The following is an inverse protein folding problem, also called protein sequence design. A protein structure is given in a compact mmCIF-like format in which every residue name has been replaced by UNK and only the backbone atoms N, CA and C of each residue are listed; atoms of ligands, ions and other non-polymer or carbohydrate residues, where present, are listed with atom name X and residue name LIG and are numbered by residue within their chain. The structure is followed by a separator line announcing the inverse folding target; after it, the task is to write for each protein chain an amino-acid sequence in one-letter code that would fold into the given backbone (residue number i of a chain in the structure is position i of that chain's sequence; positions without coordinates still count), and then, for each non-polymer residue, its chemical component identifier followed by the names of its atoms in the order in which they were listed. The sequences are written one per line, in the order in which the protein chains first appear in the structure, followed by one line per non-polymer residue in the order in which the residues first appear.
data_IF_227600514371
#
_entry.id   IF_227600514371
#
_cell.length_a   1.000
_cell.length_b   1.000
_cell.length_c   1.000
_cell.angle_alpha   90.00
_cell.angle_beta   90.00
_cell.angle_gamma   90.00
#
_symmetry.space_group_name_H-M   'P 1'
#
loop_
_entity.id
_entity.type
_entity.pdbx_description
1 polymer ?
#
# COMPACT_ATOMS: atom_id res chain seq x y z
N UNK A 1 -48.05 4.59 10.73
CA UNK A 1 -47.60 5.90 11.63
C UNK A 1 -46.52 6.13 10.25
N UNK A 2 -46.69 7.21 9.71
CA UNK A 2 -45.22 7.20 8.64
C UNK A 2 -44.31 8.17 8.99
N UNK A 3 -43.26 7.60 8.67
CA UNK A 3 -41.79 8.46 9.67
C UNK A 3 -41.38 9.49 7.81
N UNK A 4 -41.58 10.72 8.72
CA UNK A 4 -40.91 11.95 7.90
C UNK A 4 -39.39 11.96 8.38
N UNK A 5 -38.76 11.57 7.02
CA UNK A 5 -37.62 11.46 6.82
C UNK A 5 -37.15 13.26 6.62
N UNK A 6 -36.84 14.01 7.52
CA UNK A 6 -36.08 15.15 7.80
C UNK A 6 -35.18 15.17 6.77
N UNK A 7 -35.76 16.55 5.66
CA UNK A 7 -34.63 16.66 4.91
C UNK A 7 -33.43 17.41 5.33
N UNK A 8 -32.48 17.35 4.99
CA UNK A 8 -31.45 17.62 5.55
C UNK A 8 -30.80 18.69 6.05
N UNK A 9 -30.49 19.58 7.10
CA UNK A 9 -30.53 21.15 7.04
C UNK A 9 -29.20 21.58 6.21
N UNK A 10 -29.14 23.11 5.85
CA UNK A 10 -28.18 23.44 5.77
C UNK A 10 -26.85 23.38 6.55
N UNK A 11 -26.78 23.12 7.82
CA UNK A 11 -25.59 23.06 8.54
C UNK A 11 -25.31 21.72 8.10
N UNK A 12 -26.19 20.51 7.84
CA UNK A 12 -25.86 19.06 7.94
C UNK A 12 -25.43 19.07 6.84
N UNK A 13 -25.80 20.16 5.44
CA UNK A 13 -25.10 19.56 4.28
C UNK A 13 -23.48 20.39 4.55
N UNK A 14 -23.30 21.35 5.45
CA UNK A 14 -21.16 21.81 5.60
C UNK A 14 -21.12 21.39 6.24
N UNK A 15 -21.32 20.81 6.92
CA UNK A 15 -21.03 19.72 7.62
C UNK A 15 -20.49 18.33 7.30
N UNK A 16 -21.46 18.28 5.82
CA UNK A 16 -21.05 16.83 5.00
C UNK A 16 -20.08 17.34 3.98
N UNK A 17 -19.98 18.58 3.38
CA UNK A 17 -19.01 19.08 2.68
C UNK A 17 -17.36 19.59 3.15
N UNK A 18 -17.50 19.85 4.62
CA UNK A 18 -16.42 19.88 5.11
C UNK A 18 -15.77 18.48 5.16
N UNK A 19 -16.27 17.63 6.13
CA UNK A 19 -15.77 16.05 6.16
C UNK A 19 -15.08 15.24 5.00
N UNK A 20 -16.49 16.02 3.76
CA UNK A 20 -15.84 15.05 2.96
C UNK A 20 -14.47 15.82 1.82
N UNK A 21 -14.15 17.27 2.02
CA UNK A 21 -13.05 18.00 2.04
C UNK A 21 -11.52 17.29 2.62
N UNK A 22 -12.20 17.24 4.11
CA UNK A 22 -10.88 16.42 4.90
C UNK A 22 -10.72 15.27 4.24
N UNK A 23 -11.75 14.11 4.29
CA UNK A 23 -11.36 13.01 3.62
C UNK A 23 -10.38 12.88 2.33
N UNK A 24 -10.99 14.16 1.61
CA UNK A 24 -10.35 13.74 0.27
C UNK A 24 -8.83 14.57 0.53
N UNK A 25 -8.67 15.44 1.09
CA UNK A 25 -7.10 15.84 1.13
C UNK A 25 -6.32 14.92 1.78
N UNK A 26 -6.73 14.11 3.35
CA UNK A 26 -6.13 13.38 3.67
C UNK A 26 -5.52 11.88 2.75
N UNK A 27 -6.44 11.35 2.29
CA UNK A 27 -6.33 10.09 1.68
C UNK A 27 -5.80 10.50 0.02
N UNK A 28 -6.18 12.07 -0.99
CA UNK A 28 -5.81 12.19 -2.38
C UNK A 28 -4.08 12.28 -2.06
N UNK A 29 -3.87 12.98 -0.83
CA UNK A 29 -2.35 13.92 -0.81
C UNK A 29 -1.08 12.99 -1.12
N UNK A 30 -1.46 11.48 -1.34
CA UNK A 30 -0.09 10.66 -2.32
C UNK A 30 -0.09 10.75 -3.69
N UNK A 31 -1.33 10.30 -3.99
CA UNK A 31 -1.44 10.42 -5.78
C UNK A 31 -1.47 11.55 -6.34
N UNK A 32 -2.54 12.87 -5.28
CA UNK A 32 -2.19 13.91 -6.03
C UNK A 32 -1.27 15.12 -6.24
N UNK A 33 -0.41 14.80 -4.67
CA UNK A 33 1.03 15.31 -4.55
C UNK A 33 2.30 14.55 -5.39
N UNK A 34 2.19 13.16 -5.84
CA UNK A 34 2.89 12.79 -7.19
C UNK A 34 2.88 13.11 -8.18
N UNK A 35 1.91 13.34 -8.88
CA UNK A 35 1.14 13.70 -9.79
C UNK A 35 1.59 15.42 -9.90
N UNK A 36 1.28 16.18 -8.79
CA UNK A 36 1.73 17.66 -8.57
C UNK A 36 3.04 17.79 -8.86
N UNK A 37 3.88 16.40 -8.29
CA UNK A 37 5.36 16.81 -8.32
C UNK A 37 5.82 16.68 -9.39
N UNK A 38 5.28 15.63 -9.97
CA UNK A 38 5.87 15.01 -11.39
C UNK A 38 5.76 16.32 -12.60
N UNK A 39 4.20 16.83 -12.62
CA UNK A 39 3.27 17.52 -13.71
C UNK A 39 4.70 19.16 -13.65
N UNK A 40 4.81 19.26 -12.16
CA UNK A 40 5.52 20.70 -12.03
C UNK A 40 7.08 20.78 -12.37
N UNK A 41 7.78 19.49 -11.96
CA UNK A 41 8.74 19.38 -12.50
C UNK A 41 9.22 19.23 -13.78
N UNK A 42 8.31 18.45 -14.97
CA UNK A 42 8.00 18.50 -16.30
C UNK A 42 7.89 19.84 -16.82
N UNK A 43 6.87 20.80 -16.46
CA UNK A 43 6.97 22.23 -16.69
C UNK A 43 7.34 22.76 -16.63
N UNK A 44 8.65 22.57 -15.27
CA UNK A 44 9.92 23.70 -15.00
C UNK A 44 10.72 23.30 -16.14
N UNK A 45 11.09 22.17 -16.70
CA UNK A 45 11.93 21.84 -16.98
C UNK A 45 11.63 22.27 -18.63
N UNK A 46 10.18 22.15 -19.47
CA UNK A 46 9.63 22.37 -20.92
C UNK A 46 9.45 23.89 -20.70
N UNK A 47 9.72 24.57 -19.53
CA UNK A 47 8.96 26.13 -19.63
C UNK A 47 10.56 26.85 -19.71
N UNK A 48 11.80 26.04 -19.18
CA UNK A 48 13.65 27.19 -18.80
C UNK A 48 13.89 27.68 -19.80
N UNK A 49 14.01 27.50 -21.19
CA UNK A 49 13.95 28.32 -22.03
C UNK A 49 13.12 29.79 -22.29
N UNK A 50 12.42 29.36 -21.25
CA UNK A 50 11.16 30.54 -21.87
C UNK A 50 10.73 31.85 -20.69
N UNK A 51 11.64 31.56 -19.37
CA UNK A 51 11.01 31.38 -18.31
C UNK A 51 12.04 31.30 -17.13
N UNK A 52 12.39 32.83 -16.29
CA UNK A 52 13.56 32.34 -15.70
C UNK A 52 12.87 31.94 -13.98
N UNK A 53 11.53 31.68 -13.75
CA UNK A 53 10.67 31.13 -12.84
C UNK A 53 10.90 29.76 -12.75
N UNK A 54 10.87 29.12 -13.87
CA UNK A 54 10.77 27.46 -14.57
C UNK A 54 12.46 27.35 -14.02
N UNK A 55 12.97 27.85 -14.41
CA UNK A 55 14.57 28.16 -13.85
C UNK A 55 14.46 28.18 -12.05
N UNK A 56 13.76 28.85 -11.43
CA UNK A 56 13.79 28.95 -9.69
C UNK A 56 12.94 27.69 -9.25
N UNK A 57 12.31 27.10 -9.91
CA UNK A 57 11.26 25.96 -9.75
C UNK A 57 11.88 25.03 -9.81
N UNK A 58 13.05 24.72 -11.28
CA UNK A 58 13.96 23.64 -11.69
C UNK A 58 14.60 23.72 -9.96
N UNK A 59 15.46 24.88 -9.75
CA UNK A 59 16.54 24.70 -8.50
C UNK A 59 15.68 24.16 -6.82
N UNK A 60 14.28 24.40 -7.21
CA UNK A 60 13.40 24.03 -5.93
C UNK A 60 13.44 22.47 -5.70
N UNK A 61 13.03 21.96 -6.95
CA UNK A 61 13.19 20.67 -7.30
C UNK A 61 14.32 19.37 -6.87
N UNK A 62 15.34 20.08 -7.75
CA UNK A 62 16.53 19.71 -7.67
C UNK A 62 17.44 19.96 -6.14
N UNK A 63 17.56 20.96 -5.84
CA UNK A 63 17.04 20.69 -3.91
C UNK A 63 16.63 20.22 -3.14
N UNK A 64 15.06 19.70 -3.83
CA UNK A 64 14.71 18.73 -2.74
C UNK A 64 15.13 17.29 -3.16
N UNK A 65 15.94 17.24 -4.14
CA UNK A 65 16.31 15.84 -4.30
C UNK A 65 17.43 15.79 -4.08
N UNK A 66 18.24 16.59 -3.69
CA UNK A 66 19.82 16.67 -2.78
C UNK A 66 19.22 16.41 -1.55
N UNK A 67 18.52 17.27 -0.94
CA UNK A 67 18.48 16.62 0.98
C UNK A 67 17.77 15.27 0.87
N UNK A 68 18.78 14.95 2.09
CA UNK A 68 18.83 13.44 2.59
C UNK A 68 17.62 12.93 3.09
N UNK A 69 17.17 11.92 2.50
CA UNK A 69 16.23 11.23 3.26
C UNK A 69 16.04 10.80 4.69
N UNK A 70 16.98 10.72 5.61
CA UNK A 70 17.23 10.21 6.57
C UNK A 70 17.05 11.99 7.53
N UNK A 71 17.10 12.95 7.06
CA UNK A 71 16.72 14.26 7.43
C UNK A 71 15.65 13.75 8.57
N UNK A 72 15.43 13.77 9.70
CA UNK A 72 13.91 13.69 10.33
C UNK A 72 13.10 15.16 10.39
N UNK A 73 11.56 14.25 10.11
CA UNK A 73 10.57 15.34 9.58
C UNK A 73 10.40 16.49 10.38
N UNK A 74 9.98 17.81 9.93
CA UNK A 74 9.87 18.86 10.48
C UNK A 74 8.66 18.53 11.51
N UNK A 75 8.28 19.57 12.73
CA UNK A 75 6.97 19.08 13.73
C UNK A 75 5.81 19.66 12.72
N UNK A 76 5.94 20.44 12.17
CA UNK A 76 4.53 20.54 10.56
C UNK A 76 4.23 19.09 10.03
N UNK A 77 5.38 18.08 9.23
CA UNK A 77 5.07 17.06 8.48
C UNK A 77 5.29 16.20 9.22
N UNK A 78 5.48 15.94 10.66
CA UNK A 78 4.61 14.72 11.71
C UNK A 78 3.77 15.07 11.88
N UNK A 79 2.96 16.12 12.44
CA UNK A 79 1.23 16.19 12.47
C UNK A 79 0.74 16.18 11.53
N UNK A 80 1.26 15.97 10.25
CA UNK A 80 0.49 16.02 8.71
C UNK A 80 0.58 14.59 8.53
N UNK A 81 1.59 14.27 9.02
CA UNK A 81 1.63 12.19 8.66
C UNK A 81 0.90 11.41 9.75
N UNK A 82 0.93 12.00 10.94
CA UNK A 82 -0.33 11.92 12.53
C UNK A 82 -1.50 11.84 11.61
N UNK A 83 -2.09 13.08 11.08
CA UNK A 83 -3.09 13.27 10.95
C UNK A 83 -3.72 12.38 9.85
N UNK A 84 -3.34 12.44 8.51
CA UNK A 84 -3.77 11.57 7.31
C UNK A 84 -3.63 10.07 7.85
N UNK A 85 -2.54 9.45 8.47
CA UNK A 85 -2.73 8.41 8.99
C UNK A 85 -3.87 7.95 9.87
N UNK A 86 -4.23 8.34 10.28
CA UNK A 86 -5.73 8.37 11.13
C UNK A 86 -7.08 8.59 10.92
N UNK A 87 -6.58 9.56 9.81
CA UNK A 87 -8.06 9.77 8.55
C UNK A 87 -8.03 8.51 8.02
N UNK A 88 -7.03 7.78 7.27
CA UNK A 88 -7.07 6.98 6.65
C UNK A 88 -8.01 5.85 7.43
N UNK A 89 -7.07 5.63 8.53
CA UNK A 89 -7.87 4.43 9.35
C UNK A 89 -9.64 4.63 9.81
N UNK A 90 -9.65 6.04 9.77
CA UNK A 90 -10.98 6.34 10.15
C UNK A 90 -12.18 6.39 8.91
N UNK A 91 -11.44 6.32 7.71
CA UNK A 91 -12.08 6.34 6.61
C UNK A 91 -12.92 4.88 6.25
N UNK A 92 -11.75 3.89 6.51
CA UNK A 92 -12.12 2.68 5.89
C UNK A 92 -12.37 2.22 7.17
N UNK A 93 -13.57 1.63 7.14
CA UNK A 93 -14.10 -0.04 8.21
C UNK A 93 -12.94 -0.98 8.21
N UNK A 94 -11.76 -0.83 8.60
CA UNK A 94 -10.67 -1.62 8.97
C UNK A 94 -10.66 -2.66 9.96
N UNK A 95 -10.92 -3.92 9.57
CA UNK A 95 -10.43 -5.21 10.85
C UNK A 95 -9.25 -6.03 10.68
N UNK A 96 -8.56 -6.19 11.57
CA UNK A 96 -7.43 -6.96 11.77
C UNK A 96 -7.79 -8.19 12.34
N UNK A 97 -7.90 -9.42 11.68
CA UNK A 97 -8.04 -10.51 12.78
C UNK A 97 -6.39 -11.26 12.43
N UNK A 98 -6.15 -12.13 13.56
CA UNK A 98 -4.91 -12.86 13.11
C UNK A 98 -5.51 -14.40 13.74
N UNK A 99 -4.67 -15.34 13.05
CA UNK A 99 -4.80 -16.73 12.82
C UNK A 99 -4.28 -17.04 14.28
N UNK A 100 -3.23 -16.83 14.49
CA UNK A 100 -2.34 -16.88 15.79
C UNK A 100 -1.91 -15.51 16.12
N UNK A 101 -2.44 -15.03 17.28
CA UNK A 101 -1.87 -13.73 17.92
C UNK A 101 -0.74 -14.00 18.85
N UNK A 102 -0.74 -15.54 19.48
CA UNK A 102 0.10 -15.50 20.30
C UNK A 102 1.46 -16.05 20.01
N UNK A 103 1.61 -16.43 17.98
CA UNK A 103 2.84 -16.85 17.40
C UNK A 103 3.67 -15.20 17.32
N UNK A 104 3.31 -14.22 17.30
CA UNK A 104 4.03 -12.92 17.46
C UNK A 104 4.37 -12.77 18.90
N UNK A 105 4.57 -13.07 19.77
CA UNK A 105 5.51 -13.14 21.33
C UNK A 105 6.60 -12.82 21.43
N UNK A 106 7.20 -13.20 20.51
CA UNK A 106 8.79 -13.42 20.50
C UNK A 106 9.34 -12.00 19.55
N UNK A 107 8.63 -11.30 19.55
CA UNK A 107 8.78 -10.10 19.13
C UNK A 107 9.65 -9.92 17.60
N UNK A 108 10.48 -10.48 17.26
CA UNK A 108 11.11 -10.85 16.11
C UNK A 108 10.84 -10.14 14.65
N UNK A 109 11.57 -9.62 14.37
CA UNK A 109 11.37 -8.79 13.04
C UNK A 109 11.17 -10.00 11.90
N UNK A 110 10.04 -9.72 11.23
CA UNK A 110 9.33 -10.71 9.95
C UNK A 110 9.44 -10.07 8.78
N UNK A 111 9.29 -10.89 7.92
CA UNK A 111 8.99 -10.00 6.75
C UNK A 111 7.23 -10.75 6.35
N UNK A 112 6.50 -9.57 6.10
CA UNK A 112 4.99 -9.60 6.35
C UNK A 112 5.21 -9.60 4.56
N UNK A 113 4.15 -10.25 3.86
CA UNK A 113 3.75 -10.48 2.70
C UNK A 113 2.39 -9.60 2.35
N UNK A 114 2.29 -8.84 2.07
CA UNK A 114 0.90 -8.30 2.18
C UNK A 114 0.77 -8.28 0.91
N UNK A 115 -1.08 -9.12 0.53
CA UNK A 115 -1.77 -9.58 -1.14
C UNK A 115 -3.13 -8.77 -0.35
N UNK A 116 -3.76 -8.43 -1.83
CA UNK A 116 -3.13 -8.03 -2.76
C UNK A 116 -2.43 -6.87 -3.06
N UNK A 117 -1.87 -6.45 -3.91
CA UNK A 117 -1.05 -5.17 -3.95
C UNK A 117 -2.37 -3.89 -4.42
N UNK A 118 -3.60 -4.77 -5.10
CA UNK A 118 -4.30 -3.56 -5.96
C UNK A 118 -3.54 -2.38 -6.47
N UNK A 119 -4.23 -1.05 -6.93
CA UNK A 119 -3.96 0.15 -7.25
C UNK A 119 -2.49 0.68 -6.37
N UNK A 120 -3.32 0.70 -4.52
CA UNK A 120 -2.64 0.97 -3.88
C UNK A 120 -2.77 -0.20 -2.55
N UNK A 121 -1.57 -0.36 -1.65
CA UNK A 121 -2.02 -1.30 -0.62
C UNK A 121 -2.24 -0.50 0.76
N UNK A 122 -3.72 -0.05 0.52
CA UNK A 122 -3.95 1.45 2.01
C UNK A 122 -3.94 0.10 2.97
N UNK A 123 -4.17 -0.95 2.74
CA UNK A 123 -4.52 -1.63 4.33
C UNK A 123 -2.98 -1.34 4.75
N UNK A 124 -2.21 -1.92 4.35
CA UNK A 124 -0.55 -2.19 4.54
C UNK A 124 -0.37 -0.99 5.63
N UNK A 125 -1.06 0.48 5.98
CA UNK A 125 -0.71 1.31 6.65
C UNK A 125 -1.06 0.95 8.19
N UNK A 126 -1.62 -0.27 8.25
CA UNK A 126 -2.07 -0.64 9.58
C UNK A 126 -0.62 -1.38 10.83
N UNK A 127 0.32 -1.87 9.90
CA UNK A 127 1.53 -2.00 10.30
C UNK A 127 2.44 -0.36 10.34
N UNK A 128 2.20 0.58 9.72
CA UNK A 128 3.75 1.81 9.64
C UNK A 128 2.97 2.65 11.41
N UNK A 129 4.25 3.37 11.22
CA UNK A 129 4.71 4.11 12.55
C UNK A 129 3.54 5.28 13.14
N UNK A 130 2.83 5.47 12.11
CA UNK A 130 1.85 6.75 12.28
C UNK A 130 0.57 6.03 12.28
N UNK A 131 0.43 4.78 12.22
CA UNK A 131 -0.96 4.03 12.10
C UNK A 131 -1.69 4.15 13.63
N UNK A 132 -2.90 4.44 13.99
CA UNK A 132 -3.43 4.87 15.15
C UNK A 132 -4.75 3.85 15.06
N UNK A 133 -4.98 2.46 14.35
CA UNK A 133 -5.71 1.53 14.30
C UNK A 133 -5.79 1.10 15.57
N UNK A 134 -6.81 0.72 16.28
CA UNK A 134 -7.03 0.04 17.57
C UNK A 134 -6.29 0.55 18.98
N UNK A 135 -5.55 2.11 18.62
CA UNK A 135 -5.13 3.06 19.77
C UNK A 135 -6.15 3.96 20.57
N UNK A 136 -7.62 3.43 21.07
CA UNK A 136 -8.10 3.65 21.89
C UNK A 136 -8.58 5.24 21.50
N UNK A 137 -8.80 6.14 20.32
CA UNK A 137 -9.35 7.40 20.47
C UNK A 137 -10.74 7.35 20.32
N UNK A 138 -11.07 8.28 21.55
CA UNK A 138 -12.68 8.30 21.88
C UNK A 138 -13.02 8.64 20.89
N UNK A 139 -14.07 8.94 19.92
CA UNK A 139 -15.12 9.15 19.07
C UNK A 139 -16.57 8.73 19.52
N UNK A 140 -16.81 10.25 20.30
CA UNK A 140 -18.64 9.88 21.14
C UNK A 140 -19.72 8.92 20.11
N UNK A 141 -19.78 7.82 21.22
CA UNK A 141 -21.16 6.72 20.62
C UNK A 141 -20.57 5.65 20.03
N UNK A 142 -19.03 5.65 19.85
CA UNK A 142 -18.45 4.06 18.98
C UNK A 142 -17.96 3.25 20.23
N UNK A 143 -18.66 2.29 20.88
CA UNK A 143 -17.02 1.83 22.13
C UNK A 143 -15.68 1.73 21.30
N UNK A 144 -14.75 1.30 22.54
CA UNK A 144 -13.52 1.22 21.87
C UNK A 144 -12.82 -0.10 21.25
N UNK A 145 -12.31 -0.44 19.86
CA UNK A 145 -11.81 -1.48 19.71
C UNK A 145 -10.61 -1.28 20.86
N UNK A 146 -9.82 -2.42 21.29
CA UNK A 146 -8.77 -3.28 22.10
C UNK A 146 -8.05 -2.77 21.13
N UNK A 147 -6.51 -3.40 21.25
CA UNK A 147 -5.50 -2.96 20.41
C UNK A 147 -5.47 -4.33 19.36
N UNK A 148 -5.65 -3.20 18.26
CA UNK A 148 -5.86 -4.15 17.01
C UNK A 148 -4.82 -4.94 16.67
N UNK A 149 -3.92 -4.17 16.20
CA UNK A 149 -1.98 -4.54 15.89
C UNK A 149 -0.83 -4.19 17.16
N UNK A 150 -0.60 -5.52 17.44
CA UNK A 150 0.77 -5.29 18.13
C UNK A 150 1.77 -4.26 18.10
N UNK A 151 2.34 -4.00 19.66
CA UNK A 151 2.91 -2.98 18.96
C UNK A 151 4.14 -3.05 18.61
N UNK A 152 4.75 -4.28 18.34
CA UNK A 152 5.95 -4.51 17.98
C UNK A 152 5.76 -4.94 16.08
N UNK A 153 5.11 -5.37 15.44
CA UNK A 153 4.10 -5.17 14.12
C UNK A 153 4.11 -3.69 13.67
N UNK A 154 3.81 -2.62 14.55
CA UNK A 154 3.96 -1.13 14.45
C UNK A 154 5.52 -0.71 14.07
N UNK A 155 6.45 -1.38 14.18
CA UNK A 155 7.57 -0.90 13.99
C UNK A 155 7.80 -1.50 12.53
N UNK A 156 7.35 -1.15 11.47
CA UNK A 156 7.33 -1.63 10.36
C UNK A 156 7.61 -0.93 9.26
N UNK A 157 8.61 -1.53 8.18
CA UNK A 157 8.84 -0.60 7.01
C UNK A 157 8.17 -1.16 6.13
N UNK A 158 7.23 0.09 4.94
CA UNK A 158 6.85 -0.56 4.05
C UNK A 158 8.04 -0.84 2.89
N UNK A 159 8.18 -1.43 2.14
CA UNK A 159 8.98 -1.54 0.79
C UNK A 159 7.99 -1.04 -0.59
N UNK A 160 8.55 -0.17 -1.29
CA UNK A 160 8.06 1.01 -2.08
C UNK A 160 8.97 0.50 -3.27
N UNK A 161 8.63 1.19 -4.73
CA UNK A 161 9.18 0.84 -5.84
C UNK A 161 10.48 1.66 -5.73
N UNK A 162 11.54 2.02 -5.98
CA UNK A 162 12.28 3.01 -5.81
C UNK A 162 12.48 3.89 -6.41
N UNK A 163 11.25 4.44 -7.94
CA UNK A 163 10.66 5.16 -8.33
C UNK A 163 9.98 6.27 -7.53
N UNK A 164 9.63 6.09 -6.69
CA UNK A 164 8.60 6.91 -5.73
C UNK A 164 9.50 8.18 -5.00
N UNK A 165 10.93 7.83 -4.71
CA UNK A 165 12.00 7.70 -3.88
C UNK A 165 13.16 9.46 -5.05
N UNK A 166 12.19 9.24 -6.79
CA UNK A 166 12.90 10.12 -7.32
C UNK A 166 11.92 10.84 -8.08
N UNK A 167 11.03 11.47 -6.63
CA UNK A 167 10.10 12.41 -6.92
C UNK A 167 10.18 13.28 -6.00
N UNK A 168 10.20 14.63 -6.32
CA UNK A 168 10.71 15.60 -5.57
C UNK A 168 9.69 15.99 -4.27
N UNK A 169 10.20 16.21 -3.06
CA UNK A 169 8.82 16.27 -2.21
C UNK A 169 8.24 15.55 -1.09
N UNK A 170 7.92 14.66 -2.54
CA UNK A 170 6.89 13.33 -2.06
C UNK A 170 7.76 12.41 -1.24
N UNK A 171 9.09 11.97 -1.90
CA UNK A 171 10.27 11.08 -1.24
C UNK A 171 10.24 11.39 -0.21
N UNK A 172 10.31 12.51 0.18
CA UNK A 172 10.49 12.96 1.67
C UNK A 172 9.78 12.66 2.70
N UNK A 173 8.21 12.57 2.27
CA UNK A 173 6.83 12.64 3.26
C UNK A 173 6.60 11.19 2.90
N UNK A 174 6.98 10.32 1.99
CA UNK A 174 6.62 8.58 1.80
C UNK A 174 7.90 7.93 2.71
N UNK A 175 9.26 8.63 2.88
CA UNK A 175 10.48 8.06 3.68
C UNK A 175 9.75 8.21 5.05
N UNK A 176 8.83 9.28 5.63
CA UNK A 176 8.98 9.52 7.07
C UNK A 176 7.40 8.75 7.27
N UNK A 177 6.37 8.54 6.54
CA UNK A 177 5.62 7.84 6.83
C UNK A 177 6.07 5.84 7.04
N UNK A 178 7.48 5.77 7.00
CA UNK A 178 8.14 4.54 6.86
C UNK A 178 8.19 3.63 5.95
N UNK A 179 7.93 4.13 4.33
CA UNK A 179 8.73 3.61 2.92
C UNK A 179 9.72 3.81 2.78
N UNK A 180 10.28 2.39 1.93
CA UNK A 180 11.60 2.30 1.93
C UNK A 180 11.57 1.65 0.36
N UNK A 181 12.83 2.07 -0.20
CA UNK A 181 13.19 1.20 -1.59
C UNK A 181 12.99 -0.20 -1.17
N UNK A 182 12.48 -0.69 -1.99
CA UNK A 182 12.70 -2.42 -1.90
C UNK A 182 13.73 -2.89 -2.57
N UNK A 183 15.30 -2.41 -2.17
CA UNK A 183 15.98 -2.90 -2.59
C UNK A 183 16.70 -4.06 -1.80
N UNK A 184 17.46 -4.97 -1.83
CA UNK A 184 17.32 -6.17 -0.38
C UNK A 184 18.81 -5.46 0.35
N UNK A 185 19.51 -5.04 0.33
CA UNK A 185 20.23 -4.04 0.99
C UNK A 185 19.63 -3.31 2.14
N UNK A 186 18.51 -2.50 1.57
CA UNK A 186 17.84 -1.47 2.24
C UNK A 186 16.95 -2.60 3.46
N UNK A 187 16.32 -3.63 2.93
CA UNK A 187 15.31 -4.62 3.51
C UNK A 187 15.96 -5.66 4.71
N UNK A 188 17.40 -5.71 4.35
CA UNK A 188 18.22 -6.65 5.06
C UNK A 188 18.61 -5.33 6.00
N UNK A 189 18.82 -4.48 5.94
CA UNK A 189 19.25 -3.64 7.02
C UNK A 189 18.11 -3.61 7.91
N UNK A 190 16.95 -2.59 7.38
CA UNK A 190 16.03 -2.96 8.63
C UNK A 190 15.15 -3.74 9.05
N UNK A 191 15.65 -5.08 8.93
CA UNK A 191 15.56 -6.15 9.77
C UNK A 191 16.25 -6.62 10.77
N UNK A 192 18.23 -6.12 9.85
CA UNK A 192 19.28 -5.71 11.18
C UNK A 192 18.58 -4.82 12.07
N UNK A 193 18.14 -3.50 11.87
CA UNK A 193 17.67 -2.81 12.75
C UNK A 193 16.73 -3.02 13.69
N UNK A 194 16.06 -3.78 13.37
CA UNK A 194 14.91 -4.83 14.38
C UNK A 194 13.26 -4.16 14.10
N UNK A 195 13.33 -3.96 12.82
CA UNK A 195 12.36 -3.46 11.84
C UNK A 195 11.77 -4.62 11.31
N UNK A 196 10.25 -4.95 11.09
CA UNK A 196 9.59 -5.67 10.26
C UNK A 196 10.20 -5.06 9.08
N UNK A 197 9.46 -5.79 7.91
CA UNK A 197 9.56 -5.62 6.66
C UNK A 197 7.85 -5.93 5.78
N UNK A 198 7.23 -5.14 5.55
CA UNK A 198 5.62 -5.01 4.88
C UNK A 198 6.54 -5.13 3.36
N UNK A 199 5.73 -5.67 2.34
CA UNK A 199 6.16 -5.79 1.12
C UNK A 199 4.98 -6.78 0.24
N UNK A 200 4.33 -6.04 -0.70
CA UNK A 200 3.48 -7.16 -1.65
C UNK A 200 4.50 -7.71 -2.44
N UNK A 201 4.88 -8.40 -2.56
CA UNK A 201 5.58 -9.77 -3.03
C UNK A 201 5.23 -9.61 -4.70
N UNK A 202 4.78 -9.73 -5.40
CA UNK A 202 4.12 -9.61 -6.87
C UNK A 202 4.94 -8.01 -7.08
N UNK A 203 4.01 -6.88 -6.52
CA UNK A 203 4.23 -5.49 -6.32
C UNK A 203 3.47 -5.17 -7.93
N UNK A 204 4.74 -4.63 -8.74
CA UNK A 204 3.98 -3.82 -10.14
C UNK A 204 3.61 -4.71 -10.61
N UNK A 205 4.03 -6.02 -10.77
CA UNK A 205 3.21 -7.14 -11.61
C UNK A 205 1.73 -7.61 -11.57
N UNK A 206 1.37 -7.39 -9.83
CA UNK A 206 -0.31 -7.70 -9.71
C UNK A 206 -0.94 -7.03 -10.26
N UNK A 207 -0.45 -5.24 -10.39
CA UNK A 207 -1.42 -4.45 -11.16
C UNK A 207 -1.13 -4.59 -12.60
N UNK A 208 -0.50 -5.28 -12.88
CA UNK A 208 -0.83 -5.69 -14.54
C UNK A 208 -1.60 -6.93 -15.34
N UNK A 209 -1.60 -7.50 -14.00
CA UNK A 209 -2.25 -9.29 -14.15
C UNK A 209 -4.04 -8.49 -13.22
N UNK A 210 -3.98 -7.50 -12.54
CA UNK A 210 -5.61 -7.25 -12.02
C UNK A 210 -6.59 -7.47 -12.84
N UNK A 211 -7.59 -8.21 -12.71
CA UNK A 211 -8.84 -8.81 -13.37
C UNK A 211 -10.00 -8.04 -13.16
N UNK A 212 -10.67 -6.73 -13.93
CA UNK A 212 -11.51 -5.52 -14.38
C UNK A 212 -12.84 -6.25 -13.53
N UNK A 213 -12.83 -7.42 -13.88
CA UNK A 213 -14.04 -8.27 -13.09
C UNK A 213 -14.14 -8.67 -11.87
N UNK A 214 -15.65 -8.33 -11.06
CA UNK A 214 -16.07 -8.42 -9.96
C UNK A 214 -15.69 -9.89 -9.22
N UNK A 215 -14.91 -9.51 -7.75
CA UNK A 215 -14.66 -10.71 -7.09
C UNK A 215 -13.39 -11.55 -7.63
N UNK A 216 -12.53 -11.19 -8.24
CA UNK A 216 -11.32 -11.76 -9.01
C UNK A 216 -10.35 -11.08 -8.24
N UNK A 217 -9.15 -11.95 -7.41
CA UNK A 217 -8.02 -11.43 -6.72
C UNK A 217 -6.97 -11.82 -7.41
N UNK A 218 -5.59 -11.48 -7.60
CA UNK A 218 -4.82 -11.91 -8.15
C UNK A 218 -3.33 -11.32 -7.41
N UNK A 219 -2.50 -12.89 -7.36
CA UNK A 219 -1.22 -12.40 -6.52
C UNK A 219 -0.62 -13.30 -7.31
N UNK A 220 0.77 -12.01 -7.69
CA UNK A 220 2.14 -12.84 -8.59
C UNK A 220 2.88 -13.29 -7.32
N UNK A 221 3.05 -14.30 -7.46
CA UNK A 221 3.58 -14.86 -6.17
C UNK A 221 4.72 -16.34 -6.59
N UNK A 222 4.36 -16.90 -8.08
CA UNK A 222 5.40 -17.72 -8.47
C UNK A 222 6.71 -17.95 -8.28
N UNK A 223 6.79 -16.79 -8.96
CA UNK A 223 8.08 -16.71 -9.81
C UNK A 223 9.25 -15.64 -8.12
N UNK A 224 7.92 -15.39 -7.38
CA UNK A 224 8.55 -14.36 -6.72
C UNK A 224 9.92 -14.91 -5.65
N UNK A 225 11.03 -15.34 -5.63
CA UNK A 225 11.51 -15.63 -4.72
C UNK A 225 12.72 -14.83 -3.99
N UNK A 226 12.60 -13.52 -4.06
CA UNK A 226 13.25 -12.66 -3.49
C UNK A 226 12.95 -11.98 -2.04
N UNK A 227 11.50 -12.25 -1.77
CA UNK A 227 11.15 -11.96 -0.21
C UNK A 227 11.68 -13.32 0.74
N UNK A 228 11.37 -14.28 -0.14
CA UNK A 228 12.09 -15.86 1.02
C UNK A 228 13.39 -16.04 0.94
N UNK A 229 14.53 -15.40 -0.16
CA UNK A 229 15.68 -15.39 0.05
C UNK A 229 16.08 -14.08 1.10
N UNK A 230 15.61 -13.12 1.02
CA UNK A 230 15.51 -12.17 2.30
C UNK A 230 15.41 -12.61 3.62
N UNK A 231 14.10 -13.11 3.83
CA UNK A 231 13.92 -13.94 5.08
C UNK A 231 14.75 -15.14 5.41
N UNK A 232 14.91 -15.66 4.67
CA UNK A 232 16.68 -16.55 5.22
C UNK A 232 17.26 -16.09 5.02
N UNK A 233 18.23 -15.12 5.09
CA UNK A 233 19.44 -14.62 4.91
C UNK A 233 19.17 -13.89 6.40
N UNK A 234 18.26 -13.32 7.16
CA UNK A 234 17.42 -12.61 7.82
C UNK A 234 17.43 -14.01 9.32
N UNK A 235 17.58 -15.05 8.48
CA UNK A 235 16.49 -15.85 10.05
C UNK A 235 15.04 -15.23 10.15
N UNK A 236 14.21 -14.21 9.63
CA UNK A 236 13.10 -13.84 9.76
C UNK A 236 12.14 -14.51 9.32
N UNK A 237 10.86 -14.83 10.08
CA UNK A 237 10.03 -15.34 9.87
C UNK A 237 9.10 -14.97 8.32
N UNK A 238 8.37 -15.43 7.72
CA UNK A 238 7.49 -14.55 6.61
C UNK A 238 5.77 -15.20 7.18
N UNK A 239 5.28 -13.96 6.99
CA UNK A 239 3.89 -14.07 7.80
C UNK A 239 3.21 -13.32 6.37
N UNK A 240 2.06 -14.42 5.74
CA UNK A 240 1.43 -14.15 4.91
C UNK A 240 0.01 -13.15 5.63
N UNK A 241 -0.24 -12.22 4.60
CA UNK A 241 -1.30 -11.07 5.08
C UNK A 241 -2.13 -11.02 3.97
N UNK A 242 -3.51 -11.25 4.40
CA UNK A 242 -4.60 -11.13 2.86
C UNK A 242 -5.52 -9.35 3.24
N UNK A 243 -5.60 -8.92 2.33
CA UNK A 243 -6.59 -8.03 2.96
C UNK A 243 -7.73 -8.32 1.70
N UNK A 244 -9.10 -8.30 2.44
CA UNK A 244 -9.97 -8.14 1.42
C UNK A 244 -10.72 -7.20 1.59
N UNK A 245 -11.39 -6.57 0.32
CA UNK A 245 -12.12 -5.24 -0.10
C UNK A 245 -11.09 -4.05 0.06
N UNK A 246 -9.99 -4.60 -0.59
CA UNK A 246 -8.84 -3.49 -0.89
C UNK A 246 -9.35 -3.35 -2.48
N UNK A 247 -9.04 -4.37 -3.42
CA UNK A 247 -9.09 -4.09 -5.16
C UNK A 247 -10.01 -2.96 -5.24
N UNK A 248 -11.87 -3.00 -4.81
CA UNK A 248 -12.60 -1.83 -5.36
C UNK A 248 -12.34 -0.45 -4.48
N UNK A 249 -11.44 -0.26 -3.79
CA UNK A 249 -11.23 0.74 -3.43
C UNK A 249 -10.69 1.86 -4.42
N UNK A 250 -10.22 1.67 -5.42
CA UNK A 250 -9.79 2.36 -7.22
C UNK A 250 -10.83 1.58 -8.31
N UNK A 251 -11.15 2.38 -8.68
CA UNK A 251 -11.32 2.20 -10.05
C UNK A 251 -10.09 2.48 -11.15
N UNK A 252 -9.91 2.04 -11.94
CA UNK A 252 -8.70 1.66 -12.59
C UNK A 252 -8.81 1.37 -14.27
N UNK A 253 -7.96 2.01 -15.02
CA UNK A 253 -7.56 2.07 -16.32
C UNK A 253 -6.07 1.70 -16.60
N UNK A 254 -5.96 0.82 -17.33
CA UNK A 254 -4.41 0.37 -17.87
C UNK A 254 -4.50 0.98 -19.19
N UNK A 255 -3.87 1.96 -19.43
CA UNK A 255 -3.48 2.49 -20.74
C UNK A 255 -2.84 1.20 -21.57
N UNK A 256 -3.11 0.86 -22.80
CA UNK A 256 -2.14 0.01 -23.51
C UNK A 256 -2.52 -1.63 -23.13
N UNK A 257 -2.75 -1.74 -22.48
CA UNK A 257 -3.49 -3.07 -21.40
C UNK A 257 -4.86 -3.30 -21.89
N UNK A 258 -5.67 -2.42 -21.79
CA UNK A 258 -6.81 -2.19 -21.74
C UNK A 258 -7.48 -1.48 -22.59
N UNK A 259 -6.60 -1.39 -23.81
CA UNK A 259 -7.40 -0.81 -24.79
C UNK A 259 -7.92 -1.98 -25.76
N UNK A 260 -8.44 -1.52 -26.93
CA UNK A 260 -9.46 -2.63 -27.49
C UNK A 260 -8.52 -3.20 -28.70
N UNK A 261 -8.39 -3.95 -28.58
CA UNK A 261 -7.30 -5.48 -29.24
C UNK A 261 -6.87 -4.70 -31.07
N UNK A 262 -8.37 -3.93 -31.34
CA UNK A 262 -8.29 -3.89 -32.84
C UNK A 262 -7.30 -2.20 -33.17
N UNK A 263 -7.13 -1.29 -32.36
CA UNK A 263 -5.94 -0.02 -32.50
C UNK A 263 -4.93 -0.11 -32.09
N UNK A 264 -4.37 -1.31 -31.21
CA UNK A 264 -3.21 -2.04 -30.82
C UNK A 264 -2.85 -3.09 -30.45
N UNK A 265 -2.23 -3.74 -31.11
CA UNK A 265 -1.41 -5.13 -30.84
C UNK A 265 -0.65 -5.37 -30.13
N UNK A 266 -1.96 -6.02 -28.52
CA UNK A 266 -1.08 -6.04 -27.56
C UNK A 266 -0.01 -6.56 -27.29
N UNK A 267 0.43 -7.62 -28.07
CA UNK A 267 2.15 -8.17 -28.01
C UNK A 267 3.33 -7.53 -27.92
N UNK A 268 3.09 -6.56 -29.42
CA UNK A 268 4.29 -5.37 -28.49
C UNK A 268 4.19 -4.14 -27.84
N UNK A 269 2.83 -3.78 -27.54
CA UNK A 269 3.21 -2.75 -26.23
C UNK A 269 3.53 -3.59 -24.67
N UNK A 270 3.11 -4.78 -24.58
CA UNK A 270 2.87 -5.68 -23.19
C UNK A 270 5.05 -6.07 -22.83
N UNK A 271 5.45 -5.62 -24.21
CA UNK A 271 7.19 -6.17 -24.11
C UNK A 271 7.53 -4.87 -23.88
N UNK A 272 6.90 -3.95 -23.77
CA UNK A 272 7.67 -2.34 -24.03
C UNK A 272 7.13 -2.08 -22.41
N UNK A 273 6.12 -1.96 -22.01
CA UNK A 273 5.70 -1.82 -20.77
C UNK A 273 6.31 -2.63 -19.53
N UNK A 274 6.69 -4.18 -20.04
CA UNK A 274 7.32 -4.91 -18.97
C UNK A 274 8.77 -4.29 -19.27
N UNK A 275 9.72 -4.39 -20.29
CA UNK A 275 11.05 -3.38 -20.55
C UNK A 275 11.07 -2.42 -19.25
N UNK A 276 10.15 -1.21 -19.22
CA UNK A 276 10.05 -0.01 -18.81
C UNK A 276 10.14 -0.65 -16.91
N UNK A 277 9.70 -1.19 -17.23
CA UNK A 277 9.09 -1.46 -15.03
C UNK A 277 8.47 -0.77 -14.40
N UNK A 278 7.22 -0.04 -15.15
CA UNK A 278 6.38 0.53 -14.91
C UNK A 278 4.92 -0.02 -15.80
N UNK A 279 3.73 -0.08 -15.10
CA UNK A 279 2.57 0.18 -15.53
C UNK A 279 2.15 1.21 -15.50
N UNK A 280 1.20 2.43 -16.36
CA UNK A 280 0.79 3.40 -16.60
C UNK A 280 -0.71 2.66 -16.24
N UNK A 281 -1.42 3.24 -15.27
CA UNK A 281 -2.45 3.01 -14.27
C UNK A 281 -3.17 4.25 -14.01
N UNK A 282 -4.36 5.05 -14.87
CA UNK A 282 -5.03 5.66 -14.32
C UNK A 282 -6.02 5.15 -13.59
N UNK A 283 -5.96 5.57 -12.15
CA UNK A 283 -7.21 5.69 -11.23
C UNK A 283 -7.88 6.27 -10.74
N UNK A 284 -9.24 6.61 -10.20
CA UNK A 284 -9.88 7.53 -9.56
C UNK A 284 -10.69 6.72 -8.81
N UNK A 285 -11.40 7.36 -7.75
CA UNK A 285 -12.48 6.81 -6.90
C UNK A 285 -13.84 7.41 -7.00
N UNK A 286 -14.43 7.85 -5.85
CA UNK A 286 -15.51 8.74 -5.84
C UNK A 286 -15.92 10.03 -6.62
N UNK A 287 -16.65 9.28 -7.33
CA UNK A 287 -16.60 11.36 -8.32
C UNK A 287 -15.66 10.94 -9.20
N UNK A 288 -15.32 10.08 -9.58
CA UNK A 288 -13.74 10.05 -10.61
C UNK A 288 -12.71 11.19 -10.21
N UNK A 289 -12.53 11.46 -9.29
CA UNK A 289 -11.52 12.07 -8.15
C UNK A 289 -10.40 11.22 -7.45
N UNK A 290 -8.92 11.73 -6.75
CA UNK A 290 -8.29 10.43 -6.09
C UNK A 290 -9.17 10.40 -4.87
N UNK A 291 -9.99 10.73 -4.16
CA UNK A 291 -10.26 9.75 -2.96
C UNK A 291 -11.03 8.83 -3.38
N UNK A 292 -10.47 7.23 -2.75
CA UNK A 292 -10.90 6.00 -2.88
C UNK A 292 -12.32 5.87 -2.28
N UNK A 293 -12.96 4.89 -2.74
CA UNK A 293 -14.10 4.51 -2.57
C UNK A 293 -14.20 3.57 -0.98
N UNK A 294 -15.18 4.06 -0.17
CA UNK A 294 -15.54 3.32 0.82
C UNK A 294 -16.10 2.06 1.07
N UNK A 295 -14.73 1.29 1.08
CA UNK A 295 -15.05 -0.43 1.01
C UNK A 295 -14.33 -0.64 2.75
N UNK A 296 -14.85 -1.86 3.43
CA UNK A 296 -14.95 -2.43 4.41
C UNK A 296 -13.46 -3.26 3.97
N UNK A 297 -12.51 -3.30 4.84
CA UNK A 297 -11.22 -3.87 4.67
C UNK A 297 -11.56 -4.91 6.12
N UNK A 298 -11.56 -6.51 5.55
CA UNK A 298 -11.22 -7.48 6.43
C UNK A 298 -9.60 -8.33 6.39
N UNK A 299 -8.62 -7.22 6.94
CA UNK A 299 -6.70 -8.29 6.73
C UNK A 299 -6.95 -8.91 7.81
N UNK A 300 -6.33 -10.15 7.38
CA UNK A 300 -6.42 -11.46 7.81
C UNK A 300 -4.81 -12.07 7.67
N UNK A 301 -4.10 -11.60 9.41
CA UNK A 301 -2.86 -12.07 9.65
C UNK A 301 -2.57 -13.37 9.67
N UNK A 302 -1.83 -13.92 8.85
CA UNK A 302 -1.31 -15.67 8.80
C UNK A 302 -0.25 -15.88 9.78
N UNK A 303 -0.29 -17.20 10.06
CA UNK A 303 0.54 -17.91 11.14
C UNK A 303 2.23 -17.65 10.64
N UNK A 304 2.94 -17.02 11.06
CA UNK A 304 4.58 -16.86 10.58
C UNK A 304 5.24 -18.24 10.72
N UNK A 305 5.54 -18.50 9.20
CA UNK A 305 6.41 -19.71 8.76
C UNK A 305 7.91 -19.41 9.21
N UNK A 306 8.31 -19.97 10.16
CA UNK A 306 9.77 -20.13 10.07
C UNK A 306 10.82 -20.81 9.43
N UNK A 307 11.42 -19.95 9.13
CA UNK A 307 12.57 -20.21 7.87
C UNK A 307 13.89 -20.41 8.96
N UNK A 308 14.68 -21.35 8.16
CA UNK A 308 16.29 -21.30 8.60
C UNK A 308 17.16 -19.90 8.08
N UNK A 309 18.12 -19.59 9.12
CA UNK A 309 19.14 -18.72 8.72
C UNK A 309 20.08 -18.83 8.16
N UNK A 310 20.13 -18.58 6.93
CA UNK A 310 21.30 -19.13 6.09
C UNK A 310 21.95 -17.66 5.16
N UNK A 311 23.25 -17.74 5.05
CA UNK A 311 23.54 -16.51 4.42
C UNK A 311 23.18 -17.22 2.85
N UNK A 312 23.45 -18.07 2.01
CA UNK A 312 23.01 -18.44 0.95
C UNK A 312 22.60 -19.52 0.70
N UNK A 313 20.86 -19.23 0.94
CA UNK A 313 19.84 -20.31 0.92
C UNK A 313 20.05 -21.13 -0.36
N UNK A 314 19.89 -22.25 -0.98
CA UNK A 314 19.51 -22.89 -2.07
C UNK A 314 18.70 -22.71 -2.64
N UNK A 315 18.45 -22.55 -4.06
CA UNK A 315 17.10 -22.56 -4.91
C UNK A 315 16.14 -23.30 -4.56
N UNK A 316 16.71 -24.36 -4.74
CA UNK A 316 15.42 -25.58 -4.10
C UNK A 316 14.68 -24.96 -2.88
N UNK A 317 15.59 -25.00 -1.27
CA UNK A 317 15.20 -24.49 0.02
C UNK A 317 14.04 -23.13 -0.53
N UNK A 318 15.04 -22.41 -0.72
CA UNK A 318 14.04 -21.37 -1.16
C UNK A 318 11.99 -21.70 -1.59
N UNK A 319 12.57 -22.26 -3.04
CA UNK A 319 11.14 -22.95 -3.55
C UNK A 319 10.55 -23.44 -2.91
N UNK A 320 10.98 -24.19 -1.89
CA UNK A 320 10.45 -25.15 -0.70
C UNK A 320 9.30 -24.03 0.27
N UNK A 321 10.00 -23.19 0.64
CA UNK A 321 9.61 -22.39 1.19
C UNK A 321 8.60 -21.19 0.83
N UNK A 322 8.97 -21.12 -0.29
CA UNK A 322 8.06 -20.35 -1.25
C UNK A 322 6.27 -20.62 -1.67
N UNK A 323 7.02 -22.43 -1.55
CA UNK A 323 5.38 -23.23 -2.03
C UNK A 323 4.51 -23.34 -0.62
N UNK A 324 5.83 -22.93 0.43
CA UNK A 324 4.50 -23.45 1.74
C UNK A 324 4.22 -21.77 1.37
N UNK A 325 4.78 -20.80 1.64
CA UNK A 325 3.85 -19.62 1.29
C UNK A 325 2.59 -19.05 0.87
N UNK A 326 2.96 -19.46 -0.84
CA UNK A 326 1.74 -19.72 -1.40
C UNK A 326 0.44 -20.57 -0.84
N UNK A 327 1.17 -21.61 -0.25
CA UNK A 327 -0.10 -22.99 0.48
C UNK A 327 -0.68 -21.96 1.59
N UNK A 328 0.28 -21.11 2.34
CA UNK A 328 -0.62 -20.27 3.42
C UNK A 328 -1.36 -19.03 3.03
N UNK A 329 -1.10 -18.59 1.71
CA UNK A 329 -1.62 -17.41 1.33
C UNK A 329 -2.98 -17.94 0.89
N UNK A 330 -2.97 -19.24 0.30
CA UNK A 330 -4.34 -19.85 -0.35
C UNK A 330 -5.38 -20.31 0.49
N UNK A 331 -4.92 -20.39 1.77
CA UNK A 331 -5.53 -21.18 2.61
C UNK A 331 -5.94 -20.07 3.53
N UNK A 332 -5.54 -19.26 3.85
CA UNK A 332 -6.37 -18.04 4.10
C UNK A 332 -7.43 -16.87 3.55
N UNK A 333 -7.01 -17.26 2.10
CA UNK A 333 -8.12 -16.74 1.45
C UNK A 333 -9.17 -17.36 1.19
N UNK A 334 -9.00 -18.74 1.30
CA UNK A 334 -10.41 -19.80 1.30
C UNK A 334 -11.23 -20.23 2.43
N UNK A 335 -10.57 -19.89 3.68
CA UNK A 335 -11.24 -19.76 4.98
C UNK A 335 -12.00 -18.64 5.28
N UNK A 336 -11.32 -17.78 4.83
CA UNK A 336 -11.86 -16.51 5.53
C UNK A 336 -12.84 -15.70 4.44
N UNK A 337 -12.63 -15.92 3.36
CA UNK A 337 -13.13 -15.30 1.85
C UNK A 337 -14.78 -15.06 2.60
N UNK A 338 -15.50 -15.96 3.06
CA UNK A 338 -17.06 -15.97 2.99
C UNK A 338 -17.15 -15.02 4.45
N UNK A 339 -16.54 -15.41 5.13
CA UNK A 339 -16.61 -14.43 6.88
C UNK A 339 -16.36 -12.93 6.63
N UNK A 340 -15.06 -12.59 5.60
CA UNK A 340 -15.51 -11.19 4.96
C UNK A 340 -16.16 -10.25 3.95
N UNK A 341 -17.42 -11.38 3.57
CA UNK A 341 -18.36 -11.00 2.93
C UNK A 341 -17.98 -11.30 1.77
N UNK A 342 -16.91 -11.60 1.07
CA UNK A 342 -16.78 -12.01 -0.16
C UNK A 342 -16.78 -13.98 -1.01
N UNK A 343 -17.88 -14.15 -0.63
CA UNK A 343 -18.00 -15.93 -0.54
C UNK A 343 -17.88 -16.31 -1.95
N UNK A 344 -17.87 -15.30 -3.30
CA UNK A 344 -17.60 -15.89 -4.69
C UNK A 344 -16.48 -15.18 -5.05
N UNK A 345 -15.50 -15.19 -4.15
CA UNK A 345 -14.00 -14.22 -4.51
C UNK A 345 -13.47 -15.21 -5.14
N UNK A 346 -12.39 -15.32 -6.33
CA UNK A 346 -11.34 -16.01 -6.34
C UNK A 346 -9.94 -15.66 -6.39
N UNK A 347 -9.21 -16.01 -6.00
CA UNK A 347 -8.03 -15.98 -5.86
C UNK A 347 -6.95 -16.90 -7.13
N UNK A 348 -6.65 -16.18 -7.84
CA UNK A 348 -5.42 -16.88 -8.94
C UNK A 348 -4.16 -15.75 -8.54
N UNK A 349 -3.35 -17.40 -8.19
CA UNK A 349 -1.75 -17.04 -7.91
C UNK A 349 -1.27 -18.14 -9.13
N UNK A 350 -0.08 -16.70 -9.86
CA UNK A 350 0.71 -16.83 -10.83
C UNK A 350 2.05 -16.26 -10.70
#
# INVERSE_FOLDING_TARGET
MSSHRRSPSLADGMRAAASWAVDFFSLSWIVLGLLTSIFSFLACVLLLPRSPLAAVGLCVHLVALAVPLRVAPPRQARRLLQYVSSAACNYFPITVEFEDKNAFNDSRPCVIGYEPHSVLPIGACVFLPYSRVGQGGEMPGQGSPGEVVPPFLRNSIMASTSSVFLVPFMRHLLYWLGCRSASREVLQQALADGQNVVLCPGGVQECYFMDPLPDQEVAFLKQRTGFVKLAMTAGAPLVPVFSFGQTPQYSYWRPFIDWPKHVISGGRMASFVRRIGFVPLLCWGVMGTTLPHRVPMHIYVGKPIAVPHTADPSAAEVQRYLTQYISAMAAIFERHKAAAGHPKAKLTII
#
